data_IF_122470277336
#
_entry.id   IF_122470277336
#
_cell.length_a   1.000
_cell.length_b   1.000
_cell.length_c   1.000
_cell.angle_alpha   90.00
_cell.angle_beta   90.00
_cell.angle_gamma   90.00
#
_symmetry.space_group_name_H-M   'P 1'
#
loop_
_entity.id
_entity.type
_entity.pdbx_description
1 polymer ?
#
# COMPACT_ATOMS: atom_id res chain seq x y z
N UNK A 1 7.16 -23.35 -61.29
CA UNK A 1 8.53 -22.59 -60.42
C UNK A 1 7.77 -21.53 -59.64
N UNK A 2 8.43 -21.96 -58.48
CA UNK A 2 7.68 -21.17 -57.27
C UNK A 2 9.15 -19.80 -56.85
N UNK A 3 8.67 -18.89 -57.48
CA UNK A 3 10.13 -17.97 -56.81
C UNK A 3 9.66 -17.43 -55.16
N UNK A 4 10.85 -18.19 -54.93
CA UNK A 4 11.26 -17.52 -53.06
C UNK A 4 10.95 -16.23 -52.72
N UNK A 5 10.55 -15.91 -52.07
CA UNK A 5 10.08 -14.68 -51.78
C UNK A 5 11.32 -14.39 -50.67
N UNK A 6 11.44 -13.10 -50.30
CA UNK A 6 12.28 -12.20 -49.66
C UNK A 6 12.41 -12.49 -48.53
N UNK A 7 14.30 -13.24 -48.66
CA UNK A 7 14.73 -13.83 -46.84
C UNK A 7 13.86 -12.96 -45.76
N UNK A 8 13.63 -13.26 -44.60
CA UNK A 8 13.62 -12.20 -43.53
C UNK A 8 14.49 -12.28 -42.87
N UNK A 9 15.17 -10.92 -42.49
CA UNK A 9 16.21 -11.06 -41.76
C UNK A 9 16.08 -11.51 -40.53
N UNK A 10 17.13 -12.13 -40.07
CA UNK A 10 17.10 -12.75 -38.59
C UNK A 10 16.82 -11.46 -37.80
N UNK A 11 16.42 -11.42 -36.47
CA UNK A 11 16.44 -10.25 -35.56
C UNK A 11 17.77 -10.83 -34.88
N UNK A 12 18.56 -9.35 -35.10
CA UNK A 12 19.62 -9.07 -34.65
C UNK A 12 19.94 -9.30 -33.02
N UNK A 13 20.21 -10.86 -32.54
CA UNK A 13 20.29 -10.53 -31.02
C UNK A 13 21.13 -9.55 -30.10
N UNK A 14 20.41 -8.42 -29.50
CA UNK A 14 20.81 -7.30 -28.53
C UNK A 14 21.75 -8.62 -27.72
N UNK A 15 23.09 -8.06 -27.27
CA UNK A 15 24.04 -8.84 -26.78
C UNK A 15 23.23 -8.70 -25.59
N UNK A 16 23.16 -9.56 -24.10
CA UNK A 16 22.53 -9.82 -22.77
C UNK A 16 22.61 -8.34 -21.98
N UNK A 17 21.71 -7.41 -22.22
CA UNK A 17 22.02 -6.22 -21.04
C UNK A 17 22.40 -7.00 -20.09
N UNK A 18 23.02 -6.99 -19.53
CA UNK A 18 23.53 -7.26 -18.00
C UNK A 18 22.28 -6.47 -16.91
N UNK A 19 21.54 -7.63 -16.97
CA UNK A 19 20.68 -7.29 -15.84
C UNK A 19 21.31 -7.71 -14.05
N UNK A 20 22.76 -6.58 -14.33
CA UNK A 20 23.49 -6.32 -13.01
C UNK A 20 22.74 -6.12 -12.26
N UNK A 21 22.12 -6.02 -11.41
CA UNK A 21 21.00 -5.27 -9.69
C UNK A 21 22.36 -4.44 -9.39
N UNK A 22 22.72 -3.34 -9.92
CA UNK A 22 23.44 -2.62 -9.35
C UNK A 22 23.06 -2.21 -8.40
N UNK A 23 24.02 -2.65 -6.90
CA UNK A 23 23.76 -2.70 -5.71
C UNK A 23 24.52 -1.31 -5.03
N UNK A 24 23.84 -0.14 -4.99
CA UNK A 24 24.05 0.91 -4.32
C UNK A 24 24.16 0.91 -3.19
N UNK A 25 25.27 0.84 -2.88
CA UNK A 25 25.66 0.91 -0.75
C UNK A 25 25.81 2.62 -0.77
N UNK A 26 24.53 2.64 -0.44
CA UNK A 26 24.06 4.10 -0.07
C UNK A 26 24.46 4.32 1.34
N UNK A 27 24.31 3.31 2.31
CA UNK A 27 24.76 3.16 3.67
C UNK A 27 26.05 2.42 4.51
N UNK A 28 27.07 3.63 4.25
CA UNK A 28 28.16 3.11 4.71
C UNK A 28 28.36 3.77 6.16
N UNK A 29 28.38 3.07 7.22
CA UNK A 29 27.93 3.61 8.76
C UNK A 29 29.21 4.41 8.40
N UNK A 30 29.01 5.68 9.64
CA UNK A 30 29.43 6.66 9.31
C UNK A 30 30.85 6.38 10.57
N UNK A 31 32.25 6.19 10.48
CA UNK A 31 33.39 5.32 11.03
C UNK A 31 34.11 4.39 9.71
N UNK A 32 33.39 4.41 8.79
CA UNK A 32 34.09 3.57 7.50
C UNK A 32 34.53 4.89 6.51
N UNK A 33 34.33 5.91 6.67
CA UNK A 33 34.98 7.34 5.63
C UNK A 33 36.43 7.27 5.92
N UNK A 34 37.35 6.69 5.83
CA UNK A 34 38.52 7.27 5.76
C UNK A 34 38.93 7.80 4.26
N UNK A 35 39.93 8.92 4.59
CA UNK A 35 40.40 9.78 3.02
C UNK A 35 41.09 8.74 2.20
N UNK A 36 41.09 7.73 2.50
CA UNK A 36 42.19 6.50 2.08
C UNK A 36 41.10 6.17 1.10
N UNK A 37 39.75 5.76 2.21
CA UNK A 37 38.90 4.95 1.28
C UNK A 37 38.12 5.64 -0.12
N UNK A 38 38.97 5.70 -1.11
CA UNK A 38 38.41 6.51 -2.38
C UNK A 38 37.40 5.21 -3.06
N UNK A 39 36.23 5.28 -3.37
CA UNK A 39 35.91 4.66 -4.55
C UNK A 39 36.34 3.87 -5.21
N UNK A 40 37.75 4.27 -5.65
CA UNK A 40 38.74 3.63 -7.06
C UNK A 40 38.80 2.45 -6.16
N UNK A 41 39.72 2.85 -5.12
CA UNK A 41 40.16 0.99 -3.77
C UNK A 41 39.23 0.26 -3.85
N UNK A 42 38.05 1.02 -3.28
CA UNK A 42 36.80 -0.14 -3.27
C UNK A 42 36.72 -0.91 -4.58
N UNK A 43 36.49 -0.13 -5.23
CA UNK A 43 35.89 -1.17 -7.12
C UNK A 43 37.37 -1.72 -7.80
N UNK A 44 38.59 -0.98 -7.51
CA UNK A 44 40.07 -2.24 -8.00
C UNK A 44 40.26 -3.41 -6.64
N UNK A 45 39.31 -3.53 -5.92
CA UNK A 45 39.68 -4.26 -4.27
C UNK A 45 38.72 -5.11 -4.79
N UNK A 46 37.66 -4.68 -4.77
CA UNK A 46 36.08 -5.68 -5.11
C UNK A 46 35.48 -6.05 -5.90
N UNK A 47 35.74 -5.82 -7.34
CA UNK A 47 35.54 -5.98 -8.38
C UNK A 47 35.73 -7.41 -9.00
N UNK A 48 34.30 -8.14 -9.59
CA UNK A 48 34.66 -9.69 -10.15
C UNK A 48 34.58 -10.38 -8.10
N UNK A 49 34.45 -10.24 -7.27
CA UNK A 49 34.36 -10.98 -5.96
C UNK A 49 33.81 -11.97 -6.32
N UNK A 50 33.73 -13.62 -5.94
CA UNK A 50 32.11 -14.43 -5.99
C UNK A 50 32.14 -14.48 -4.34
N UNK A 51 30.70 -13.60 -4.22
CA UNK A 51 29.95 -13.55 -3.30
C UNK A 51 28.29 -14.08 -3.52
N UNK A 52 28.41 -15.36 -2.25
CA UNK A 52 27.09 -15.76 -2.47
C UNK A 52 26.62 -16.68 -4.15
N UNK A 53 27.57 -17.12 -4.32
CA UNK A 53 27.37 -18.02 -5.57
C UNK A 53 27.24 -16.85 -6.93
N UNK A 54 27.28 -15.38 -6.28
CA UNK A 54 27.20 -14.31 -7.35
C UNK A 54 27.98 -13.55 -7.33
N UNK A 55 28.59 -13.04 -8.39
CA UNK A 55 29.84 -12.80 -9.04
C UNK A 55 29.43 -11.36 -8.55
N UNK A 56 30.36 -10.09 -7.78
CA UNK A 56 30.19 -8.97 -7.40
C UNK A 56 31.17 -8.09 -8.49
N UNK A 57 30.08 -7.32 -9.39
CA UNK A 57 30.35 -6.07 -10.23
C UNK A 57 30.30 -4.97 -9.47
N UNK A 58 31.84 -4.36 -9.24
CA UNK A 58 32.13 -3.13 -8.68
C UNK A 58 32.34 -1.88 -9.70
N UNK A 59 31.94 -0.96 -9.68
CA UNK A 59 32.77 -0.15 -10.97
C UNK A 59 32.00 1.13 -10.04
N UNK A 60 33.08 2.35 -10.31
CA UNK A 60 32.99 4.18 -10.06
C UNK A 60 32.06 4.24 -11.12
N UNK A 61 30.57 4.91 -11.02
CA UNK A 61 30.19 6.03 -11.64
C UNK A 61 30.69 7.28 -11.61
N UNK A 62 30.82 7.64 -13.11
CA UNK A 62 30.99 9.38 -13.18
C UNK A 62 29.68 10.15 -13.05
N UNK A 63 29.80 11.07 -11.97
CA UNK A 63 28.65 11.51 -11.67
C UNK A 63 27.90 12.54 -12.69
N UNK A 64 28.48 13.02 -13.87
CA UNK A 64 27.10 13.26 -15.29
C UNK A 64 26.39 12.30 -15.69
N UNK A 65 26.69 10.88 -15.03
CA UNK A 65 26.08 9.35 -15.68
C UNK A 65 25.02 9.15 -14.63
N UNK A 66 24.82 9.83 -13.36
CA UNK A 66 24.23 9.71 -12.29
C UNK A 66 23.39 10.47 -11.90
N UNK A 67 21.79 10.05 -12.73
CA UNK A 67 20.89 10.59 -12.92
C UNK A 67 20.33 11.35 -11.67
N UNK A 68 19.79 12.98 -11.98
CA UNK A 68 19.86 13.59 -10.63
C UNK A 68 18.54 13.27 -9.42
N UNK A 69 17.47 12.39 -9.94
CA UNK A 69 16.42 11.88 -9.23
C UNK A 69 16.99 10.57 -8.00
N UNK A 70 17.66 9.79 -8.94
CA UNK A 70 19.15 8.35 -8.35
C UNK A 70 18.73 8.57 -6.79
N UNK A 71 19.29 9.58 -5.68
CA UNK A 71 19.68 9.60 -4.65
C UNK A 71 18.45 10.39 -3.86
N UNK A 72 17.58 10.74 -4.37
CA UNK A 72 15.84 11.85 -4.28
C UNK A 72 15.12 11.00 -2.91
N UNK A 73 15.32 10.95 -1.83
CA UNK A 73 14.59 9.99 -1.07
C UNK A 73 15.04 8.56 -0.32
N UNK A 74 16.68 8.88 -1.08
CA UNK A 74 17.38 7.65 0.24
C UNK A 74 17.31 7.99 1.38
N UNK A 75 17.78 8.93 1.96
CA UNK A 75 17.34 9.50 3.49
C UNK A 75 15.83 9.33 3.84
N UNK A 76 15.08 8.65 3.25
CA UNK A 76 13.64 8.40 4.14
C UNK A 76 13.77 7.88 5.24
N UNK A 77 13.28 8.79 6.72
CA UNK A 77 13.09 8.03 7.63
C UNK A 77 11.72 7.88 7.38
N UNK A 78 11.19 6.41 7.44
CA UNK A 78 9.83 6.00 8.27
C UNK A 78 9.32 6.72 9.31
N UNK A 79 8.39 7.47 8.93
CA UNK A 79 7.26 7.81 10.26
C UNK A 79 5.95 7.05 10.27
N UNK A 80 6.13 6.48 11.34
CA UNK A 80 4.90 5.36 11.49
C UNK A 80 3.77 5.85 11.59
N UNK A 81 2.40 5.48 10.69
CA UNK A 81 1.62 6.23 10.05
C UNK A 81 0.67 5.87 12.06
N UNK A 82 0.17 7.06 12.99
CA UNK A 82 -0.62 7.09 14.42
C UNK A 82 -1.77 6.42 13.42
N UNK A 83 -2.16 5.44 13.74
CA UNK A 83 -3.36 4.70 12.69
C UNK A 83 -4.94 5.18 13.85
N UNK A 84 -4.60 5.50 15.20
CA UNK A 84 -5.53 5.64 16.36
C UNK A 84 -5.99 6.97 16.13
N UNK A 85 -5.31 7.68 15.86
CA UNK A 85 -5.68 9.25 15.44
C UNK A 85 -6.50 9.21 14.34
N UNK A 86 -6.16 8.32 13.35
CA UNK A 86 -6.86 8.77 11.96
C UNK A 86 -8.29 7.82 12.24
N UNK A 87 -8.60 6.98 12.54
CA UNK A 87 -9.72 5.94 12.85
C UNK A 87 -10.73 7.10 14.11
N UNK A 88 -9.78 7.89 15.21
CA UNK A 88 -10.85 9.05 16.27
C UNK A 88 -11.35 9.92 15.27
N UNK A 89 -10.42 10.62 14.37
CA UNK A 89 -11.09 11.63 13.13
C UNK A 89 -11.68 11.15 12.37
N UNK A 90 -12.33 9.89 12.26
CA UNK A 90 -13.51 9.08 10.88
C UNK A 90 -14.49 8.63 12.27
N UNK A 91 -14.49 8.44 12.84
CA UNK A 91 -15.52 8.16 14.21
C UNK A 91 -16.00 9.66 14.35
N UNK A 92 -15.27 10.52 15.06
CA UNK A 92 -15.51 11.28 15.49
C UNK A 92 -16.53 12.43 14.60
N UNK A 93 -15.94 11.99 13.41
CA UNK A 93 -16.57 13.41 12.41
C UNK A 93 -18.35 13.13 12.25
N UNK A 94 -18.74 14.36 12.63
CA UNK A 94 -20.55 14.57 12.52
C UNK A 94 -20.73 14.64 11.37
N UNK A 95 -21.99 13.63 11.46
CA UNK A 95 -22.83 13.81 10.06
C UNK A 95 -23.45 14.99 9.82
N UNK A 96 -23.85 14.98 8.28
CA UNK A 96 -24.64 16.42 7.83
C UNK A 96 -26.24 15.81 7.94
N UNK A 97 -26.89 16.14 7.67
CA UNK A 97 -28.48 16.24 7.70
C UNK A 97 -28.21 15.43 6.13
N UNK A 98 -27.93 15.33 5.39
CA UNK A 98 -28.34 14.48 4.22
C UNK A 98 -28.10 13.17 4.51
N UNK A 99 -26.64 12.50 5.36
CA UNK A 99 -26.13 11.73 5.66
C UNK A 99 -26.82 10.82 6.62
N UNK A 100 -27.97 11.67 7.04
CA UNK A 100 -28.49 11.11 8.36
C UNK A 100 -29.92 10.81 7.73
N UNK A 101 -30.73 11.45 6.81
CA UNK A 101 -31.72 11.03 5.82
C UNK A 101 -31.32 9.05 5.44
N UNK A 102 -30.06 9.80 4.92
CA UNK A 102 -29.70 8.16 4.23
C UNK A 102 -29.61 6.91 5.18
N UNK A 103 -29.36 7.49 6.62
CA UNK A 103 -29.05 6.06 7.43
C UNK A 103 -30.19 6.24 8.16
N UNK A 104 -31.92 6.74 8.13
CA UNK A 104 -32.85 6.65 8.29
C UNK A 104 -33.40 5.61 7.71
N UNK A 105 -33.54 6.16 6.32
CA UNK A 105 -34.02 5.35 5.06
C UNK A 105 -32.93 3.93 5.05
N UNK A 106 -32.59 3.55 5.24
CA UNK A 106 -31.16 2.07 5.32
C UNK A 106 -31.69 1.48 6.85
N UNK A 107 -32.14 2.39 7.71
CA UNK A 107 -32.55 1.62 9.12
C UNK A 107 -34.19 1.24 8.60
N UNK A 108 -35.06 1.58 7.80
CA UNK A 108 -36.43 1.49 7.81
C UNK A 108 -36.42 0.60 6.40
N UNK A 109 -35.77 0.39 5.53
CA UNK A 109 -35.52 -1.04 4.87
C UNK A 109 -34.85 -2.17 5.14
N UNK A 110 -34.04 -1.89 6.06
CA UNK A 110 -33.90 -2.69 7.03
C UNK A 110 -34.77 -3.71 7.64
N UNK A 111 -35.54 -2.59 8.39
CA UNK A 111 -36.73 -3.02 9.56
C UNK A 111 -37.88 -4.01 8.51
N UNK A 112 -38.21 -3.37 7.64
CA UNK A 112 -38.91 -3.76 6.32
C UNK A 112 -39.07 -5.30 6.51
N UNK A 113 -37.60 -5.78 5.70
CA UNK A 113 -36.64 -6.69 5.33
C UNK A 113 -36.89 -7.81 6.63
N UNK A 114 -36.58 -7.40 8.13
CA UNK A 114 -37.01 -8.27 9.26
C UNK A 114 -38.05 -8.56 9.25
N UNK A 115 -39.37 -7.82 9.65
CA UNK A 115 -40.88 -7.75 9.20
C UNK A 115 -41.10 -8.91 8.61
N UNK A 116 -41.21 -8.66 7.22
CA UNK A 116 -41.29 -9.20 6.46
C UNK A 116 -40.29 -10.68 6.22
N UNK A 117 -39.32 -11.46 7.16
CA UNK A 117 -38.54 -12.56 7.01
C UNK A 117 -39.56 -13.44 9.08
N UNK A 118 -39.75 -12.46 9.56
CA UNK A 118 -40.17 -12.90 10.79
C UNK A 118 -42.04 -13.18 10.14
N UNK A 119 -42.59 -12.92 9.75
CA UNK A 119 -44.24 -13.13 8.69
C UNK A 119 -43.85 -14.15 7.76
N UNK A 120 -42.85 -14.68 7.33
CA UNK A 120 -42.40 -15.72 6.47
C UNK A 120 -42.59 -16.82 7.48
N UNK A 121 -41.60 -16.76 8.35
CA UNK A 121 -41.42 -18.00 9.39
C UNK A 121 -42.56 -18.14 10.10
N UNK A 122 -43.97 -17.16 10.04
CA UNK A 122 -44.68 -17.31 10.69
C UNK A 122 -45.11 -17.39 12.66
N UNK A 123 -43.72 -16.38 13.03
CA UNK A 123 -43.49 -15.99 14.30
C UNK A 123 -44.22 -14.83 14.52
N UNK A 124 -45.13 -14.93 15.41
CA UNK A 124 -46.17 -13.76 16.40
C UNK A 124 -45.16 -12.47 16.86
N UNK A 125 -44.40 -11.78 16.09
CA UNK A 125 -43.41 -11.12 16.90
C UNK A 125 -44.05 -9.56 16.48
N UNK A 126 -44.31 -8.88 17.41
CA UNK A 126 -44.78 -7.16 17.34
C UNK A 126 -43.46 -6.76 17.80
N UNK A 127 -42.60 -6.18 16.78
CA UNK A 127 -41.35 -5.24 16.86
C UNK A 127 -41.59 -3.66 17.48
N UNK A 128 -41.56 -2.94 18.72
CA UNK A 128 -41.48 -1.57 18.53
C UNK A 128 -41.19 -1.10 17.60
N UNK A 129 -41.64 0.50 16.86
CA UNK A 129 -41.11 0.76 16.43
C UNK A 129 -39.87 2.13 16.00
N UNK A 130 -38.61 1.83 15.41
CA UNK A 130 -37.69 2.23 16.17
C UNK A 130 -37.99 3.90 16.10
N UNK A 131 -38.20 4.53 17.62
CA UNK A 131 -38.05 5.83 17.99
C UNK A 131 -36.96 6.53 17.93
N UNK A 132 -37.19 7.18 16.96
CA UNK A 132 -36.06 8.31 16.75
C UNK A 132 -35.84 9.20 17.61
N UNK A 133 -35.31 8.81 18.83
CA UNK A 133 -34.16 9.63 19.79
C UNK A 133 -33.12 9.86 19.76
N UNK A 134 -33.00 10.29 18.39
CA UNK A 134 -30.99 10.89 18.49
C UNK A 134 -31.06 12.11 18.67
N UNK A 135 -30.43 12.35 19.88
CA UNK A 135 -29.46 12.99 20.12
C UNK A 135 -28.50 12.63 19.15
N UNK A 136 -27.66 14.02 18.42
CA UNK A 136 -26.46 14.03 17.55
C UNK A 136 -25.48 13.83 18.55
N UNK A 137 -25.26 12.64 19.03
CA UNK A 137 -23.65 12.26 19.77
C UNK A 137 -23.82 10.55 20.13
N UNK A 138 -23.97 10.02 19.49
CA UNK A 138 -23.58 8.46 19.95
C UNK A 138 -22.16 8.01 19.26
N UNK A 139 -21.10 8.62 19.61
CA UNK A 139 -20.03 7.64 19.82
C UNK A 139 -19.95 6.58 20.96
N UNK A 140 -19.97 6.02 20.52
CA UNK A 140 -20.66 4.55 21.50
C UNK A 140 -21.25 3.51 20.95
N UNK A 141 -20.40 2.48 21.02
CA UNK A 141 -21.54 0.95 20.66
C UNK A 141 -22.64 0.84 22.26
N UNK A 142 -24.17 1.03 21.61
CA UNK A 142 -25.25 1.17 22.77
C UNK A 142 -25.33 -0.11 22.21
N UNK A 143 -24.81 -1.04 23.36
CA UNK A 143 -25.60 -2.70 23.12
C UNK A 143 -27.20 -2.63 23.86
N UNK A 144 -28.20 -2.74 22.35
CA UNK A 144 -29.50 -2.33 23.08
C UNK A 144 -29.75 -3.77 23.76
N UNK A 145 -29.36 -3.80 25.01
CA UNK A 145 -30.01 -4.91 25.89
C UNK A 145 -31.21 -4.66 25.80
N UNK A 146 -31.80 -5.51 25.14
CA UNK A 146 -33.74 -5.89 24.96
C UNK A 146 -33.76 -6.78 26.88
N UNK A 147 -34.38 -6.11 27.40
CA UNK A 147 -34.69 -6.55 28.76
C UNK A 147 -36.19 -7.45 28.45
N UNK A 148 -36.40 -8.27 28.24
CA UNK A 148 -37.50 -9.52 28.16
C UNK A 148 -38.05 -9.80 29.78
N UNK A 149 -38.79 -8.93 30.08
CA UNK A 149 -40.01 -9.32 31.26
C UNK A 149 -40.49 -10.75 30.56
#
# INVERSE_FOLDING_TARGET
>A
PLEGGPARKLAEQKPPENTATVLYVGRIPHGFYEKEMEAKIVADTMHNYLLFEHLLQVYVIPPEQVHPRLWKGFNYRYKPLDTVEIERKRHGKGRTLEEHKKLVEKIQKQDKKRRLRIEVAGIDYGCPEIVSLLPLSICGFTFVFIKIE
#
